data_IF_753915997124
#
_entry.id   IF_753915997124
#
_cell.length_a   1.000
_cell.length_b   1.000
_cell.length_c   1.000
_cell.angle_alpha   90.00
_cell.angle_beta   90.00
_cell.angle_gamma   90.00
#
_symmetry.space_group_name_H-M   'P 1'
#
loop_
_entity.id
_entity.type
_entity.pdbx_description
1 polymer ?
#
# COMPACT_ATOMS: atom_id res chain seq x y z
N UNK A 1 -22.50 0.71 -1.64
CA UNK A 1 -21.87 1.58 -2.41
C UNK A 1 -22.89 1.94 -3.38
N UNK A 2 -23.18 1.23 -4.37
CA UNK A 2 -23.86 1.42 -5.50
C UNK A 2 -25.73 2.05 -5.21
N UNK A 3 -25.96 1.68 -3.62
CA UNK A 3 -26.86 2.43 -3.24
C UNK A 3 -27.05 4.56 -2.99
N UNK A 4 -25.62 4.63 -2.51
CA UNK A 4 -25.61 5.52 -1.82
C UNK A 4 -24.83 6.55 -3.29
N UNK A 5 -24.26 5.92 -4.61
CA UNK A 5 -23.87 6.40 -5.77
C UNK A 5 -24.09 6.00 -7.25
N UNK A 6 -25.08 6.16 -7.58
CA UNK A 6 -25.68 5.42 -8.82
C UNK A 6 -25.35 5.58 -9.65
N UNK A 7 -24.40 6.35 -9.96
CA UNK A 7 -23.77 7.44 -11.04
C UNK A 7 -22.50 6.70 -11.01
N UNK A 8 -21.96 6.38 -9.88
CA UNK A 8 -20.52 6.07 -10.35
C UNK A 8 -20.02 4.39 -10.11
N UNK A 9 -19.42 4.74 -11.34
CA UNK A 9 -19.42 3.45 -12.62
C UNK A 9 -17.88 3.32 -12.23
N UNK A 10 -16.86 4.01 -11.45
CA UNK A 10 -15.32 3.77 -11.56
C UNK A 10 -15.02 4.15 -10.16
N UNK A 11 -13.75 3.28 -9.66
CA UNK A 11 -13.25 3.80 -8.44
C UNK A 11 -11.93 3.01 -8.64
N UNK A 12 -10.82 4.25 -8.45
CA UNK A 12 -9.32 4.19 -8.06
C UNK A 12 -9.21 3.10 -7.07
N UNK A 13 -8.25 2.76 -7.26
CA UNK A 13 -7.47 1.77 -6.07
C UNK A 13 -6.38 1.64 -6.27
N UNK A 14 -5.42 1.99 -5.18
CA UNK A 14 -3.91 2.17 -5.00
C UNK A 14 -3.45 0.43 -5.23
N UNK A 15 -4.03 -0.37 -5.23
CA UNK A 15 -2.84 -1.79 -5.33
C UNK A 15 -1.86 -1.84 -6.41
N UNK A 16 -0.97 -2.20 -5.77
CA UNK A 16 -0.15 -3.07 -7.07
C UNK A 16 0.17 -4.34 -6.80
N UNK A 17 1.21 -4.56 -8.06
CA UNK A 17 1.38 -6.18 -7.96
C UNK A 17 1.96 -7.00 -7.30
N UNK A 18 2.46 -6.77 -6.39
CA UNK A 18 3.40 -7.16 -5.82
C UNK A 18 2.32 -6.90 -4.11
N UNK A 19 1.45 -6.27 -3.90
CA UNK A 19 0.73 -6.52 -3.04
C UNK A 19 0.17 -8.09 -2.91
N UNK A 20 0.04 -9.07 -1.65
CA UNK A 20 0.18 -10.20 -1.92
C UNK A 20 -2.01 -10.54 -2.99
N UNK A 21 -1.57 -11.81 -3.07
CA UNK A 21 -2.82 -12.79 -3.49
C UNK A 21 -3.51 -11.90 -5.04
N UNK A 22 -2.65 -11.26 -5.61
CA UNK A 22 -3.33 -10.54 -6.77
C UNK A 22 -2.64 -10.68 -8.06
N UNK A 23 -2.32 -12.42 -8.15
CA UNK A 23 -1.16 -12.23 -9.44
C UNK A 23 -2.00 -12.28 -10.69
N UNK A 24 -3.39 -11.75 -10.77
CA UNK A 24 -4.17 -11.54 -11.97
C UNK A 24 -4.79 -10.12 -12.38
N UNK A 25 -4.47 -9.39 -11.52
CA UNK A 25 -4.82 -7.71 -11.29
C UNK A 25 -4.59 -7.24 -12.53
N UNK A 26 -5.95 -6.64 -13.47
CA UNK A 26 -5.41 -5.95 -14.34
C UNK A 26 -5.44 -4.23 -14.59
N UNK A 27 -5.35 -3.72 -15.14
CA UNK A 27 -5.02 -2.15 -14.74
C UNK A 27 -6.60 -1.44 -15.16
N UNK A 28 -7.30 -2.47 -15.64
CA UNK A 28 -9.10 -2.36 -15.44
C UNK A 28 -9.15 -3.58 -15.44
N UNK A 29 -10.62 -3.38 -14.01
CA UNK A 29 -10.84 -4.86 -14.23
C UNK A 29 -12.63 -4.72 -13.65
N UNK A 30 -13.69 -5.30 -13.78
CA UNK A 30 -14.70 -5.65 -13.44
C UNK A 30 -14.58 -5.40 -11.89
N UNK A 31 -15.35 -5.10 -10.87
CA UNK A 31 -15.42 -5.90 -9.35
C UNK A 31 -15.84 -7.42 -9.97
N UNK A 32 -15.45 -8.52 -8.92
CA UNK A 32 -15.72 -9.75 -8.82
C UNK A 32 -17.49 -9.99 -8.14
N UNK A 33 -17.52 -11.40 -8.63
CA UNK A 33 -19.48 -11.60 -8.32
C UNK A 33 -19.06 -11.03 -6.79
N UNK A 34 -20.43 -10.79 -6.29
CA UNK A 34 -20.91 -10.25 -5.23
C UNK A 34 -20.46 -9.50 -4.67
N UNK A 35 -19.53 -8.58 -5.15
CA UNK A 35 -19.47 -7.31 -5.08
C UNK A 35 -20.71 -6.53 -5.98
N UNK A 36 -20.66 -5.12 -5.49
CA UNK A 36 -21.35 -4.01 -6.43
C UNK A 36 -20.73 -3.58 -7.41
N UNK A 37 -21.34 -3.64 -8.67
CA UNK A 37 -21.21 -3.51 -10.14
C UNK A 37 -20.17 -2.31 -10.32
N UNK A 38 -18.71 -2.48 -10.28
CA UNK A 38 -18.05 -1.26 -11.20
C UNK A 38 -16.75 -1.97 -11.89
N UNK A 39 -16.35 -0.48 -12.35
CA UNK A 39 -14.74 -0.85 -12.93
C UNK A 39 -13.89 -0.05 -11.91
N UNK A 40 -13.08 -1.57 -11.46
CA UNK A 40 -11.91 -1.04 -10.72
C UNK A 40 -10.46 -0.69 -11.89
N UNK A 41 -10.21 0.38 -11.63
CA UNK A 41 -8.71 1.36 -12.05
C UNK A 41 -7.77 1.15 -11.30
N UNK A 42 -6.62 1.00 -11.46
CA UNK A 42 -5.46 0.48 -10.83
C UNK A 42 -4.46 1.36 -11.44
N UNK A 43 -4.37 2.55 -11.10
CA UNK A 43 -3.31 3.46 -11.71
C UNK A 43 -1.50 3.50 -11.69
N UNK A 44 -1.79 3.08 -10.58
CA UNK A 44 -0.35 2.10 -9.92
C UNK A 44 0.28 0.95 -9.47
N UNK A 45 -0.85 0.21 -10.91
CA UNK A 45 -0.72 -1.07 -10.49
C UNK A 45 0.60 -1.60 -10.89
N UNK A 46 1.43 -1.38 -11.40
CA UNK A 46 2.98 -1.26 -12.12
C UNK A 46 4.30 -1.26 -10.80
N UNK A 47 3.79 0.05 -9.42
CA UNK A 47 4.58 0.75 -9.15
C UNK A 47 5.19 -0.44 -8.31
N UNK A 48 6.18 -0.63 -7.85
CA UNK A 48 7.31 -1.04 -6.94
C UNK A 48 6.94 -0.34 -5.28
N UNK A 49 7.77 -1.14 -4.84
CA UNK A 49 7.86 0.00 -3.10
C UNK A 49 8.70 0.90 -3.33
N UNK A 50 9.67 1.09 -4.21
CA UNK A 50 10.47 2.23 -4.50
C UNK A 50 10.08 3.17 -4.85
N UNK A 51 9.32 2.86 -6.16
CA UNK A 51 8.48 3.97 -7.06
C UNK A 51 7.56 4.69 -6.47
N UNK A 52 7.05 4.07 -4.99
CA UNK A 52 6.08 5.05 -4.27
C UNK A 52 6.98 5.57 -3.42
N UNK A 53 7.74 5.09 -2.45
CA UNK A 53 8.79 6.24 -2.24
C UNK A 53 9.26 7.51 -3.06
N UNK A 54 9.87 7.27 -4.57
CA UNK A 54 10.40 8.02 -5.28
C UNK A 54 9.58 9.37 -5.44
N UNK A 55 8.39 8.44 -5.71
CA UNK A 55 6.88 9.37 -6.16
C UNK A 55 6.70 10.50 -4.56
N UNK A 56 6.38 9.94 -3.66
CA UNK A 56 6.15 10.80 -2.74
C UNK A 56 7.54 11.36 -2.49
N UNK A 57 8.54 11.34 -2.57
CA UNK A 57 9.27 12.30 -1.92
C UNK A 57 10.08 13.20 -3.47
N UNK A 58 9.45 13.16 -4.26
CA UNK A 58 9.81 14.03 -5.49
C UNK A 58 8.78 15.15 -5.67
N UNK A 59 7.58 14.63 -5.23
CA UNK A 59 6.12 15.51 -5.22
C UNK A 59 6.17 15.91 -4.06
N UNK A 60 6.80 15.56 -2.96
CA UNK A 60 6.43 16.17 -1.78
C UNK A 60 5.56 15.78 -0.99
N UNK A 61 4.57 14.54 -1.49
CA UNK A 61 3.40 14.15 -1.48
C UNK A 61 3.14 14.08 0.39
N UNK A 62 2.21 14.85 1.17
CA UNK A 62 2.13 14.12 2.36
C UNK A 62 1.78 12.69 2.78
N UNK A 63 2.13 12.19 3.79
CA UNK A 63 2.07 10.65 4.10
C UNK A 63 1.86 10.46 5.47
N UNK A 64 1.60 9.29 6.02
CA UNK A 64 1.40 9.03 6.98
C UNK A 64 2.40 9.10 8.11
N UNK A 65 2.90 9.62 9.48
CA UNK A 65 4.33 9.55 10.15
C UNK A 65 4.24 8.74 10.53
N UNK A 66 3.69 7.58 10.72
CA UNK A 66 3.95 6.03 11.12
C UNK A 66 4.99 5.60 10.05
N UNK A 67 5.14 5.97 9.09
CA UNK A 67 6.34 5.70 7.79
C UNK A 67 7.75 6.18 8.46
N UNK A 68 7.51 7.40 9.13
CA UNK A 68 8.70 8.23 9.62
C UNK A 68 9.28 7.40 10.36
N UNK A 69 8.40 6.57 11.38
CA UNK A 69 8.78 5.80 12.63
C UNK A 69 8.87 4.25 12.31
N UNK A 70 9.58 3.75 11.54
CA UNK A 70 9.68 2.67 10.54
C UNK A 70 8.32 1.72 10.03
N UNK A 71 6.95 1.81 10.25
CA UNK A 71 6.18 1.00 9.87
C UNK A 71 6.32 1.21 8.23
N UNK A 72 6.38 0.12 7.66
CA UNK A 72 6.33 -0.24 5.82
C UNK A 72 5.22 -0.98 5.72
N UNK A 73 4.21 -0.93 6.10
CA UNK A 73 3.02 -2.03 5.75
C UNK A 73 1.71 -1.18 6.83
N UNK A 74 0.86 -0.63 6.72
CA UNK A 74 -0.03 -0.01 8.13
C UNK A 74 -1.69 -1.11 7.72
N UNK A 75 -1.76 -1.73 8.38
CA UNK A 75 -3.13 -2.65 8.89
C UNK A 75 -3.67 -2.39 10.02
N UNK A 76 -4.17 -3.02 10.85
CA UNK A 76 -5.30 -3.44 12.19
C UNK A 76 -4.58 -2.78 12.87
N UNK A 77 -4.34 -2.09 13.94
CA UNK A 77 -4.21 -1.19 15.11
C UNK A 77 -3.39 -2.77 15.80
N UNK A 78 -4.13 -3.72 15.78
CA UNK A 78 -3.59 -4.76 17.19
C UNK A 78 -2.44 -5.75 16.29
N UNK A 79 -2.47 -5.77 14.99
CA UNK A 79 -1.52 -6.59 14.39
C UNK A 79 0.30 -5.72 13.85
N UNK A 80 -0.22 -4.51 13.41
CA UNK A 80 0.13 -3.61 12.92
C UNK A 80 1.61 -3.01 13.17
N UNK A 81 2.73 -3.92 13.28
CA UNK A 81 4.29 -3.21 14.42
C UNK A 81 4.93 -2.79 13.12
N UNK A 82 6.24 -1.96 13.86
CA UNK A 82 7.38 -1.34 12.95
C UNK A 82 7.81 -2.51 12.14
N UNK A 83 8.82 -2.38 11.91
CA UNK A 83 9.77 -3.19 10.65
C UNK A 83 10.66 -3.34 11.03
N UNK A 84 11.15 -4.56 11.81
CA UNK A 84 12.48 -4.60 12.92
C UNK A 84 13.44 -4.54 11.93
N UNK A 85 13.88 -5.02 10.28
CA UNK A 85 14.52 -4.64 9.76
C UNK A 85 15.12 -3.12 9.66
N UNK A 86 14.29 -1.95 9.98
CA UNK A 86 14.58 -1.26 9.90
C UNK A 86 15.06 -0.37 11.63
N UNK A 87 15.24 -1.32 12.57
CA UNK A 87 15.39 -1.18 14.09
C UNK A 87 16.87 -1.04 13.84
N UNK A 88 17.24 0.49 14.80
CA UNK A 88 18.88 1.06 14.74
C UNK A 88 19.12 0.80 16.37
N UNK A 89 20.56 -0.21 16.06
CA UNK A 89 21.07 -0.07 17.65
C UNK A 89 20.07 -1.19 18.10
N UNK A 90 19.17 -2.07 18.01
CA UNK A 90 18.49 -2.54 19.07
C UNK A 90 17.77 -1.48 19.75
N UNK A 91 17.28 -0.23 19.21
CA UNK A 91 16.87 0.77 20.45
C UNK A 91 15.09 0.36 19.72
N UNK A 92 14.48 1.37 19.93
CA UNK A 92 13.36 1.86 19.67
C UNK A 92 13.26 2.94 18.40
N UNK A 93 14.16 2.90 18.12
CA UNK A 93 14.07 3.86 17.10
C UNK A 93 14.40 3.15 15.65
N UNK A 94 13.44 3.28 14.46
CA UNK A 94 13.81 2.62 13.66
C UNK A 94 13.77 3.57 12.70
N UNK A 95 14.71 3.11 11.27
CA UNK A 95 14.97 3.97 10.26
C UNK A 95 14.21 4.50 9.10
N UNK A 96 13.47 5.28 8.44
CA UNK A 96 12.51 5.64 7.84
C UNK A 96 12.14 4.46 7.14
N UNK A 97 10.72 4.86 6.35
CA UNK A 97 10.22 2.95 5.72
C UNK A 97 10.50 2.63 4.23
N UNK A 98 11.67 4.60 3.54
CA UNK A 98 11.81 4.25 2.23
C UNK A 98 13.16 3.98 2.89
N UNK A 99 13.91 3.33 3.62
CA UNK A 99 14.95 2.60 4.18
C UNK A 99 14.72 1.39 4.09
N UNK A 100 13.52 0.72 3.11
CA UNK A 100 13.61 -0.69 3.99
C UNK A 100 14.54 -1.44 2.48
N UNK A 101 15.32 -2.13 2.63
CA UNK A 101 15.95 -2.75 1.57
C UNK A 101 15.34 -4.36 0.87
N UNK A 102 14.99 -5.04 1.95
CA UNK A 102 13.70 -6.22 1.40
C UNK A 102 12.87 -5.76 1.24
N UNK A 103 12.35 -5.73 -0.08
CA UNK A 103 10.94 -5.06 -0.03
C UNK A 103 10.07 -6.64 0.17
N UNK A 104 10.51 -7.56 -0.11
CA UNK A 104 9.67 -8.50 0.13
C UNK A 104 9.35 -9.10 1.53
N UNK A 105 9.63 -7.83 2.34
CA UNK A 105 9.35 -8.02 4.48
C UNK A 105 8.82 -6.90 4.71
N UNK A 106 8.03 -6.14 3.23
CA UNK A 106 7.26 -4.88 3.50
C UNK A 106 5.90 -4.98 4.76
N UNK A 107 5.82 -6.59 4.41
CA UNK A 107 4.36 -6.82 5.50
C UNK A 107 4.45 -8.05 6.52
N UNK A 108 6.04 -7.99 6.71
CA UNK A 108 6.38 -9.36 7.77
C UNK A 108 5.68 -8.66 8.93
N UNK A 109 5.58 -7.69 9.39
CA UNK A 109 5.21 -7.28 10.71
C UNK A 109 3.83 -6.31 10.33
N UNK A 110 2.56 -7.21 9.93
CA UNK A 110 1.52 -6.84 10.33
C UNK A 110 0.84 -8.42 10.27
#
# INVERSE_FOLDING_TARGET
>A
FSRMYPKKIVCLMGNRKTDHALNALQSFQQTDEGWPRFLRVFPIINFDYADVWKYIQKFSVQYCKLYSQGYTSIGSLQKTKKNETLRINGSDKCLHASELKDVLSERDFR
#
